data_IF_199337571281
#
_entry.id   IF_199337571281
#
_cell.length_a   1.000
_cell.length_b   1.000
_cell.length_c   1.000
_cell.angle_alpha   90.00
_cell.angle_beta   90.00
_cell.angle_gamma   90.00
#
_symmetry.space_group_name_H-M   'P 1'
#
loop_
_entity.id
_entity.type
_entity.pdbx_description
1 polymer ?
#
# COMPACT_ATOMS: atom_id res chain seq x y z
N UNK A 1 -15.03 10.41 3.53
CA UNK A 1 -14.18 9.00 4.08
C UNK A 1 -13.08 9.02 4.90
N UNK A 2 -12.47 8.48 6.21
CA UNK A 2 -11.73 8.29 6.91
C UNK A 2 -10.41 7.23 5.85
N UNK A 3 -9.20 8.48 6.04
CA UNK A 3 -8.12 7.53 5.44
C UNK A 3 -7.66 6.39 5.51
N UNK A 4 -7.87 5.65 6.37
CA UNK A 4 -7.67 4.23 6.87
C UNK A 4 -9.04 3.53 6.03
N UNK A 5 -9.95 3.65 6.11
CA UNK A 5 -11.33 3.47 5.13
C UNK A 5 -10.71 3.43 3.71
N UNK A 6 -10.08 4.32 3.00
CA UNK A 6 -9.57 4.68 1.97
C UNK A 6 -8.32 3.60 1.48
N UNK A 7 -7.36 3.54 2.57
CA UNK A 7 -6.78 2.30 2.50
C UNK A 7 -7.02 0.77 2.61
N UNK A 8 -7.58 0.85 3.21
CA UNK A 8 -8.55 -0.76 2.78
C UNK A 8 -9.39 -0.73 1.90
N UNK A 9 -9.91 0.08 1.17
CA UNK A 9 -10.59 0.06 -0.32
C UNK A 9 -9.56 -0.38 -1.63
N UNK A 10 -8.45 0.62 -1.41
CA UNK A 10 -7.09 0.52 -2.34
C UNK A 10 -6.33 -0.83 -2.18
N UNK A 11 -6.03 -1.65 -0.50
CA UNK A 11 -5.55 -2.81 -0.23
C UNK A 11 -6.21 -3.78 -0.80
N UNK A 12 -7.74 -3.44 -0.93
CA UNK A 12 -8.82 -4.90 -1.92
C UNK A 12 -8.28 -4.85 -3.13
N UNK A 13 -8.19 -3.78 -3.67
CA UNK A 13 -7.76 -3.65 -5.68
C UNK A 13 -6.92 -4.94 -5.87
N UNK A 14 -7.62 -5.34 -6.78
CA UNK A 14 -7.22 -6.80 -7.83
C UNK A 14 -5.54 -6.39 -8.22
N UNK A 15 -5.20 -5.44 -8.66
CA UNK A 15 -3.52 -5.24 -8.81
C UNK A 15 -2.60 -5.10 -7.23
N UNK A 16 -3.62 -4.75 -6.38
CA UNK A 16 -2.30 -5.18 -5.16
C UNK A 16 -2.95 -6.44 -4.73
N UNK A 17 -3.74 -7.40 -4.99
CA UNK A 17 -4.26 -8.47 -4.19
C UNK A 17 -3.06 -9.79 -4.82
N UNK A 18 -2.92 -9.42 -6.72
CA UNK A 18 -2.14 -9.79 -7.06
C UNK A 18 -0.50 -10.25 -7.04
N UNK A 19 -0.12 -9.03 -6.68
CA UNK A 19 1.40 -8.60 -6.58
C UNK A 19 1.71 -8.16 -4.89
N UNK A 20 0.95 -8.85 -4.18
CA UNK A 20 0.98 -8.20 -2.72
C UNK A 20 2.54 -8.20 -1.93
N UNK A 21 3.48 -9.44 -2.54
CA UNK A 21 4.74 -9.05 -1.98
C UNK A 21 5.67 -8.10 -2.85
N UNK A 22 5.27 -8.17 -4.24
CA UNK A 22 5.94 -6.77 -4.71
C UNK A 22 5.35 -5.73 -4.06
N UNK A 23 4.18 -5.18 -3.51
CA UNK A 23 3.63 -4.13 -3.26
C UNK A 23 4.35 -3.82 -1.64
N UNK A 24 4.16 -5.00 -1.29
CA UNK A 24 5.10 -5.15 0.24
C UNK A 24 6.17 -4.25 0.25
N UNK A 25 7.39 -4.80 -0.64
CA UNK A 25 8.70 -4.16 -1.10
C UNK A 25 8.35 -2.87 -1.48
N UNK A 26 7.76 -2.55 -2.06
CA UNK A 26 7.81 -0.88 -2.54
C UNK A 26 7.15 -0.07 -1.54
N UNK A 27 6.30 -0.52 -0.21
CA UNK A 27 5.83 0.11 0.81
C UNK A 27 7.24 0.22 1.43
N UNK A 28 7.40 -1.15 1.48
CA UNK A 28 9.33 -0.66 2.90
C UNK A 28 10.03 0.25 2.27
N UNK A 29 10.46 -0.16 1.18
CA UNK A 29 11.49 0.59 0.30
C UNK A 29 11.24 2.25 0.81
N UNK A 30 10.04 2.69 0.35
CA UNK A 30 9.67 4.07 0.73
C UNK A 30 9.70 4.71 1.83
N UNK A 31 9.37 3.73 3.10
CA UNK A 31 9.08 4.29 3.79
C UNK A 31 10.61 3.98 5.50
N UNK A 32 11.81 3.07 4.41
CA UNK A 32 12.62 2.52 5.27
C UNK A 32 12.51 1.63 6.13
N UNK A 33 11.36 0.89 5.89
CA UNK A 33 11.08 -0.67 6.90
C UNK A 33 11.28 -1.82 6.18
N UNK A 34 11.28 -2.52 7.18
CA UNK A 34 11.56 -4.14 6.84
C UNK A 34 9.64 -4.36 6.06
N UNK A 35 10.22 -5.23 5.23
CA UNK A 35 8.86 -6.24 4.48
C UNK A 35 7.85 -6.88 5.32
N UNK A 36 8.53 -7.15 6.44
CA UNK A 36 7.94 -8.23 7.65
C UNK A 36 7.35 -6.90 8.09
N UNK A 37 7.49 -5.90 9.15
CA UNK A 37 7.09 -4.78 9.41
C UNK A 37 5.74 -4.06 8.73
N UNK A 38 5.87 -3.87 7.60
CA UNK A 38 4.58 -3.51 6.56
C UNK A 38 3.69 -4.51 6.59
N UNK A 39 3.90 -5.67 6.21
CA UNK A 39 2.97 -6.78 6.20
C UNK A 39 2.35 -7.10 7.38
N UNK A 40 3.16 -7.75 8.59
CA UNK A 40 2.18 -7.98 9.97
C UNK A 40 2.26 -6.99 10.92
N UNK A 41 2.66 -5.63 10.16
CA UNK A 41 2.41 -4.39 11.24
C UNK A 41 0.92 -3.39 10.65
N UNK A 42 1.45 -3.38 9.45
CA UNK A 42 0.83 -2.33 8.28
C UNK A 42 -0.73 -2.72 8.19
N UNK A 43 -0.50 -3.78 7.21
CA UNK A 43 -1.92 -4.47 6.36
C UNK A 43 -2.09 -5.48 7.01
N UNK A 44 -1.29 -6.18 8.37
CA UNK A 44 -2.21 -7.86 9.06
C UNK A 44 -2.91 -6.94 10.04
N UNK A 45 -2.42 -6.15 10.81
CA UNK A 45 -2.83 -5.58 11.95
C UNK A 45 -4.16 -4.27 11.66
N UNK A 46 -3.69 -3.81 10.32
CA UNK A 46 -3.89 -2.13 10.21
C UNK A 46 -3.75 -1.30 10.98
N UNK A 47 -2.65 -1.41 11.54
CA UNK A 47 -1.98 -0.53 12.46
C UNK A 47 -1.16 0.94 11.81
N UNK A 48 -1.56 1.43 11.01
CA UNK A 48 -0.74 2.43 10.34
C UNK A 48 -0.83 3.69 11.06
N UNK A 49 0.44 4.45 10.97
CA UNK A 49 0.28 5.47 12.04
C UNK A 49 -0.38 6.79 11.37
N UNK A 50 -0.90 7.50 12.01
CA UNK A 50 -1.34 8.66 11.37
C UNK A 50 -0.43 10.05 11.76
N UNK A 51 0.80 9.87 12.18
CA UNK A 51 1.56 10.69 12.43
C UNK A 51 2.29 10.97 11.06
N UNK A 52 3.19 12.03 10.64
CA UNK A 52 3.87 12.34 9.95
C UNK A 52 3.66 12.19 8.77
N UNK A 53 2.33 12.47 7.90
CA UNK A 53 1.60 11.99 6.90
C UNK A 53 1.76 10.83 6.40
N UNK A 54 2.06 9.88 7.12
CA UNK A 54 2.26 8.31 6.37
C UNK A 54 0.86 7.69 5.85
N UNK A 55 -0.11 7.94 6.34
CA UNK A 55 -1.22 7.64 5.61
C UNK A 55 -1.46 7.81 4.43
N UNK A 56 -1.64 9.24 4.10
CA UNK A 56 -1.37 10.29 2.94
C UNK A 56 -0.53 10.01 1.88
N UNK A 57 1.08 9.65 2.40
CA UNK A 57 2.10 9.11 1.66
C UNK A 57 1.85 7.98 1.27
N UNK A 58 1.11 6.94 1.93
CA UNK A 58 0.82 5.79 1.75
C UNK A 58 -0.27 5.42 1.01
N UNK A 59 -1.26 6.23 0.87
CA UNK A 59 -2.49 6.36 -0.51
C UNK A 59 -1.39 6.62 -1.95
N UNK A 60 -0.97 7.64 -1.91
CA UNK A 60 -0.10 7.75 -3.26
C UNK A 60 0.33 6.62 -3.38
N UNK A 61 1.58 5.79 -2.48
CA UNK A 61 1.73 5.21 -3.37
C UNK A 61 0.93 4.22 -3.84
N UNK A 62 0.11 3.72 -2.98
CA UNK A 62 -1.12 2.68 -3.58
C UNK A 62 -1.72 2.68 -5.10
N UNK A 63 -1.84 4.38 -5.19
CA UNK A 63 -2.60 4.76 -6.06
C UNK A 63 -1.52 4.75 -7.42
N UNK A 64 -0.09 4.82 -7.17
CA UNK A 64 0.65 4.67 -7.93
C UNK A 64 1.20 3.31 -8.62
N UNK A 65 1.10 2.32 -7.50
CA UNK A 65 1.17 0.71 -7.89
C UNK A 65 -0.01 0.48 -8.54
N UNK A 66 -0.97 0.64 -8.23
CA UNK A 66 -2.18 0.49 -8.95
C UNK A 66 -1.96 1.01 -10.26
N UNK A 67 -2.16 2.47 -10.51
CA UNK A 67 -2.15 3.07 -12.16
C UNK A 67 -1.05 2.65 -12.91
N UNK A 68 0.49 1.58 -12.65
CA UNK A 68 1.61 1.24 -12.99
C UNK A 68 1.06 0.02 -13.68
N UNK A 69 0.45 -1.07 -12.66
CA UNK A 69 0.05 -2.36 -12.91
C UNK A 69 -0.81 -2.32 -13.86
N UNK A 70 -2.22 -1.53 -13.36
CA UNK A 70 -3.03 -1.56 -14.64
C UNK A 70 -2.52 -0.78 -16.15
N UNK A 71 -1.38 0.03 -16.39
CA UNK A 71 -0.72 0.60 -17.38
C UNK A 71 -0.45 -0.68 -18.00
N UNK A 72 0.26 -1.44 -17.45
CA UNK A 72 0.88 -2.91 -17.79
C UNK A 72 0.48 -3.35 -18.32
N UNK A 73 -0.97 -3.90 -17.66
CA UNK A 73 -1.98 -4.49 -18.10
C UNK A 73 -2.74 -4.57 -19.58
N UNK A 74 -2.78 -3.34 -20.35
CA UNK A 74 -3.30 -2.81 -21.05
C UNK A 74 -2.31 -3.07 -22.62
N UNK A 75 -0.66 -3.32 -22.21
CA UNK A 75 -0.15 -3.58 -23.26
C UNK A 75 0.42 -4.99 -23.69
#
# INVERSE_FOLDING_TARGET
MKKIDNIKNLFNDAAIQQDRNEFYEVVAKEFGLEVSSVRVGWFHRFEIPKKYKIQENLIVIMQNFIANKNAVMIK
#
